data_IF_021455727899
#
_entry.id   IF_021455727899
#
_cell.length_a   1.000
_cell.length_b   1.000
_cell.length_c   1.000
_cell.angle_alpha   90.00
_cell.angle_beta   90.00
_cell.angle_gamma   90.00
#
_symmetry.space_group_name_H-M   'P 1'
#
loop_
_entity.id
_entity.type
_entity.pdbx_description
1 polymer ?
#
# COMPACT_ATOMS: atom_id res chain seq x y z
N UNK A 1 -22.71 -13.39 16.51
CA UNK A 1 -21.94 -12.39 16.53
C UNK A 1 -22.11 -12.20 14.63
N UNK A 2 -23.08 -11.63 14.15
CA UNK A 2 -23.58 -11.65 12.66
C UNK A 2 -22.32 -10.51 11.96
N UNK A 3 -21.30 -11.77 11.78
CA UNK A 3 -20.26 -11.29 10.81
C UNK A 3 -20.56 -10.89 9.05
N UNK A 4 -20.44 -10.00 8.70
CA UNK A 4 -20.32 -9.57 6.70
C UNK A 4 -18.83 -9.80 6.27
N UNK A 5 -18.48 -10.75 5.40
CA UNK A 5 -16.92 -10.97 4.99
C UNK A 5 -17.22 -10.63 3.76
N UNK A 6 -16.13 -10.09 3.32
CA UNK A 6 -15.78 -8.93 1.45
C UNK A 6 -14.59 -9.25 0.81
N UNK A 7 -14.73 -9.77 -0.18
CA UNK A 7 -13.41 -9.77 -1.09
C UNK A 7 -13.48 -9.23 -2.06
N UNK A 8 -12.25 -8.50 -2.84
CA UNK A 8 -12.78 -8.02 -4.23
C UNK A 8 -11.10 -8.31 -4.55
N UNK A 9 -10.10 -8.81 -3.79
CA UNK A 9 -8.58 -8.62 -3.85
C UNK A 9 -8.33 -9.35 -5.10
N UNK A 10 -8.64 -10.08 -5.88
CA UNK A 10 -8.36 -11.32 -7.05
C UNK A 10 -9.50 -11.36 -8.43
N UNK A 11 -9.56 -12.21 -9.20
CA UNK A 11 -10.32 -12.76 -10.24
C UNK A 11 -11.90 -13.07 -9.54
N UNK A 12 -12.52 -12.26 -8.31
CA UNK A 12 -13.49 -12.80 -8.09
C UNK A 12 -13.87 -11.64 -7.24
N UNK A 13 -15.49 -11.53 -6.77
CA UNK A 13 -16.09 -10.56 -5.97
C UNK A 13 -16.91 -11.49 -4.95
N UNK A 14 -16.21 -11.75 -3.67
CA UNK A 14 -16.93 -12.81 -3.07
C UNK A 14 -17.43 -11.95 -1.40
N UNK A 15 -18.51 -12.44 -1.23
CA UNK A 15 -19.58 -11.92 0.00
C UNK A 15 -19.63 -12.64 0.92
N UNK A 16 -19.70 -12.78 2.32
CA UNK A 16 -20.92 -14.17 2.89
C UNK A 16 -21.36 -13.10 4.07
N UNK A 17 -22.35 -13.48 4.45
CA UNK A 17 -22.77 -13.19 6.21
C UNK A 17 -22.98 -14.62 6.77
N UNK A 18 -22.59 -14.56 8.16
CA UNK A 18 -22.44 -15.61 9.10
C UNK A 18 -22.61 -15.40 10.53
N UNK A 19 -23.50 -16.03 11.33
CA UNK A 19 -23.91 -16.18 12.80
C UNK A 19 -22.47 -16.39 12.88
N UNK A 20 -21.51 -16.26 13.41
CA UNK A 20 -19.98 -16.79 13.92
C UNK A 20 -20.18 -17.90 15.61
N UNK A 21 -21.26 -16.90 16.15
CA UNK A 21 -21.91 -17.67 17.63
C UNK A 21 -21.93 -19.54 17.68
N UNK A 22 -23.14 -19.13 16.48
CA UNK A 22 -23.87 -20.58 15.84
C UNK A 22 -23.24 -21.43 15.18
N UNK A 23 -21.62 -20.66 14.85
CA UNK A 23 -20.76 -21.47 13.39
C UNK A 23 -21.53 -21.92 12.49
N UNK A 24 -22.70 -20.63 12.15
CA UNK A 24 -23.87 -20.66 10.68
C UNK A 24 -23.56 -20.24 9.96
N UNK A 25 -23.37 -20.25 8.60
CA UNK A 25 -22.97 -19.77 7.23
C UNK A 25 -24.89 -19.51 6.77
N UNK A 26 -24.96 -17.78 6.97
CA UNK A 26 -26.48 -17.77 6.86
C UNK A 26 -26.48 -17.28 5.27
N UNK A 27 -25.77 -16.39 4.28
CA UNK A 27 -25.88 -16.18 3.09
C UNK A 27 -24.34 -16.04 2.53
N UNK A 28 -24.17 -16.50 1.12
CA UNK A 28 -23.12 -16.28 0.36
C UNK A 28 -23.11 -15.84 -0.81
N UNK A 29 -22.17 -15.53 -1.74
CA UNK A 29 -22.68 -14.95 -3.29
C UNK A 29 -20.97 -15.66 -3.45
N UNK A 30 -20.55 -15.39 -4.80
CA UNK A 30 -19.00 -15.59 -5.40
C UNK A 30 -19.15 -15.39 -6.56
N UNK A 31 -18.25 -14.55 -7.57
CA UNK A 31 -18.61 -14.47 -9.11
C UNK A 31 -17.26 -14.00 -9.59
N UNK A 32 -16.88 -15.56 -10.20
CA UNK A 32 -15.30 -15.11 -10.74
C UNK A 32 -16.03 -13.57 -11.98
N UNK A 33 -14.99 -12.84 -11.84
CA UNK A 33 -14.49 -11.60 -12.51
C UNK A 33 -13.05 -11.01 -12.65
N UNK A 34 -12.83 -10.46 -13.77
CA UNK A 34 -11.48 -10.49 -13.62
C UNK A 34 -11.81 -8.21 -13.73
N UNK A 35 -12.83 -7.73 -14.40
CA UNK A 35 -12.91 -6.57 -14.18
C UNK A 35 -14.36 -6.09 -13.32
N UNK A 36 -15.09 -4.59 -13.36
CA UNK A 36 -16.68 -4.97 -12.69
C UNK A 36 -16.86 -5.23 -11.59
N UNK A 37 -15.68 -5.12 -10.31
CA UNK A 37 -15.55 -5.28 -9.08
C UNK A 37 -16.91 -3.96 -8.25
N UNK A 38 -16.58 -3.10 -8.61
CA UNK A 38 -17.07 -1.87 -8.06
C UNK A 38 -18.71 -1.98 -8.41
N UNK A 39 -18.99 -1.95 -9.42
CA UNK A 39 -20.28 -2.03 -10.05
C UNK A 39 -20.60 -3.44 -9.55
N UNK A 40 -20.58 -4.42 -9.00
CA UNK A 40 -20.64 -5.37 -8.94
C UNK A 40 -21.01 -5.73 -6.95
N UNK A 41 -20.05 -5.14 -6.37
CA UNK A 41 -19.75 -5.62 -5.06
C UNK A 41 -21.27 -4.86 -4.23
N UNK A 42 -21.70 -3.50 -3.97
CA UNK A 42 -22.58 -3.37 -3.58
C UNK A 42 -23.98 -4.08 -3.77
N UNK A 43 -24.17 -4.27 -5.09
CA UNK A 43 -25.65 -5.03 -4.85
C UNK A 43 -25.41 -6.67 -4.53
N UNK A 44 -24.45 -6.97 -4.75
CA UNK A 44 -24.16 -8.64 -3.91
C UNK A 44 -24.19 -8.58 -2.59
N UNK A 45 -23.44 -7.37 -1.94
CA UNK A 45 -23.70 -7.25 -0.28
C UNK A 45 -25.01 -7.07 -0.31
N UNK A 46 -26.21 -6.05 -1.06
CA UNK A 46 -27.49 -6.01 -0.42
C UNK A 46 -28.06 -7.43 -0.89
N UNK A 47 -27.91 -8.03 -2.07
CA UNK A 47 -28.54 -9.16 -2.12
C UNK A 47 -28.07 -10.46 -0.86
N UNK A 48 -26.89 -10.48 -0.18
CA UNK A 48 -26.35 -11.22 0.60
C UNK A 48 -27.40 -11.27 1.67
N UNK A 49 -27.36 -9.90 2.65
CA UNK A 49 -28.32 -9.03 3.63
C UNK A 49 -29.51 -9.44 3.45
N UNK A 50 -30.14 -9.62 1.84
CA UNK A 50 -31.50 -9.85 1.88
C UNK A 50 -31.77 -11.13 1.88
N UNK A 51 -31.26 -12.04 1.49
CA UNK A 51 -30.87 -13.58 1.82
C UNK A 51 -30.94 -14.42 2.55
N UNK A 52 -30.18 -13.54 3.47
CA UNK A 52 -30.27 -14.10 5.07
C UNK A 52 -30.81 -13.36 5.69
N UNK A 53 -31.99 -12.63 5.52
CA UNK A 53 -33.59 -12.15 6.10
C UNK A 53 -32.72 -11.21 7.61
N UNK A 54 -31.67 -10.60 7.03
CA UNK A 54 -31.44 -9.33 7.96
C UNK A 54 -31.18 -7.79 7.37
N UNK A 55 -31.89 -7.24 8.27
CA UNK A 55 -31.34 -5.76 8.12
C UNK A 55 -29.54 -5.54 8.22
N UNK A 56 -29.00 -4.28 7.51
CA UNK A 56 -27.78 -4.16 7.73
C UNK A 56 -27.21 -3.38 9.33
N UNK A 57 -28.24 -3.24 10.16
CA UNK A 57 -28.15 -2.53 11.46
C UNK A 57 -27.97 -4.04 12.36
N UNK A 58 -28.23 -5.07 11.56
CA UNK A 58 -28.34 -6.46 12.33
C UNK A 58 -26.81 -6.88 12.62
N UNK A 59 -26.07 -6.40 11.65
CA UNK A 59 -24.64 -6.33 11.58
C UNK A 59 -23.86 -6.11 13.19
N UNK A 60 -23.04 -6.72 13.35
CA UNK A 60 -22.11 -6.77 14.37
C UNK A 60 -20.60 -5.85 13.87
N UNK A 61 -20.38 -6.92 12.59
CA UNK A 61 -18.46 -6.70 12.53
C UNK A 61 -18.63 -6.77 10.99
N UNK A 62 -17.70 -6.57 10.14
CA UNK A 62 -17.51 -6.41 8.84
C UNK A 62 -15.87 -7.11 8.77
N UNK A 63 -15.85 -7.98 7.78
CA UNK A 63 -14.05 -8.35 7.21
C UNK A 63 -14.06 -7.84 5.91
N UNK A 64 -13.07 -7.60 5.68
CA UNK A 64 -12.86 -7.49 4.19
C UNK A 64 -11.01 -7.76 3.97
N UNK A 65 -10.84 -8.80 2.50
CA UNK A 65 -9.18 -9.22 2.46
C UNK A 65 -8.28 -7.45 2.19
N UNK A 66 -7.33 -7.64 2.43
CA UNK A 66 -6.41 -6.46 2.44
C UNK A 66 -5.28 -6.66 1.45
N UNK A 67 -5.25 -7.60 1.04
CA UNK A 67 -3.82 -8.21 -0.30
C UNK A 67 -2.77 -8.83 0.41
N UNK A 68 -2.01 -9.57 -0.53
CA UNK A 68 -1.87 -8.78 -1.98
C UNK A 68 -2.94 -9.22 -2.89
N UNK A 69 -3.07 -8.85 -4.03
CA UNK A 69 -3.60 -9.02 -4.72
C UNK A 69 -3.79 -7.78 -5.81
N UNK A 70 -4.88 -7.28 -6.58
CA UNK A 70 -5.01 -6.22 -7.69
C UNK A 70 -5.44 -5.06 -7.12
N UNK A 71 -4.39 -4.17 -7.40
CA UNK A 71 -4.26 -2.79 -6.79
C UNK A 71 -5.80 -1.89 -6.17
N UNK A 72 -6.52 -2.54 -7.55
CA UNK A 72 -8.04 -1.48 -7.93
C UNK A 72 -9.02 -2.41 -6.81
N UNK A 73 -9.15 -3.67 -7.01
CA UNK A 73 -9.79 -4.65 -6.57
C UNK A 73 -9.67 -4.51 -4.54
N UNK A 74 -7.97 -4.57 -4.12
CA UNK A 74 -7.96 -4.36 -2.52
C UNK A 74 -8.72 -3.16 -1.84
N UNK A 75 -8.63 -1.74 -3.25
CA UNK A 75 -9.09 -0.78 -2.41
C UNK A 75 -10.66 -0.53 -2.54
N UNK A 76 -11.31 -1.13 -3.66
CA UNK A 76 -13.02 -1.41 -3.57
C UNK A 76 -13.35 -2.04 -2.26
N UNK A 77 -13.37 -2.81 -2.29
CA UNK A 77 -13.34 -4.22 -0.94
C UNK A 77 -13.30 -2.98 -0.21
N UNK A 78 -11.77 -2.37 0.49
CA UNK A 78 -11.84 -1.77 1.50
C UNK A 78 -12.07 -0.51 1.49
N UNK A 79 -12.77 0.17 0.50
CA UNK A 79 -13.31 1.33 0.81
C UNK A 79 -15.04 0.85 1.22
N UNK A 80 -15.88 -0.04 0.71
CA UNK A 80 -17.11 -0.87 0.94
C UNK A 80 -16.97 -0.90 2.53
N UNK A 81 -16.11 -1.62 2.90
CA UNK A 81 -15.94 -2.43 4.26
C UNK A 81 -16.02 -1.05 5.38
N UNK A 82 -15.08 0.10 4.78
CA UNK A 82 -14.79 1.28 5.74
C UNK A 82 -15.93 2.11 5.93
N UNK A 83 -16.45 1.98 4.30
CA UNK A 83 -18.33 3.03 4.40
C UNK A 83 -18.94 2.18 5.10
N UNK A 84 -19.40 1.01 5.06
CA UNK A 84 -20.26 0.14 5.94
C UNK A 84 -19.92 0.40 7.48
N UNK A 85 -18.47 0.33 7.83
CA UNK A 85 -18.24 0.45 9.35
C UNK A 85 -18.49 1.47 9.85
N UNK A 86 -18.29 2.24 9.05
CA UNK A 86 -18.31 4.29 9.39
C UNK A 86 -19.99 4.08 9.85
N UNK A 87 -21.07 4.30 8.92
CA UNK A 87 -22.32 3.99 8.63
C UNK A 87 -23.11 4.01 9.47
N UNK A 88 -22.38 2.18 10.45
CA UNK A 88 -23.27 1.42 11.15
C UNK A 88 -22.77 1.47 12.51
N UNK A 89 -21.52 2.17 12.71
CA UNK A 89 -20.31 2.31 13.86
C UNK A 89 -19.77 0.87 14.21
N UNK A 90 -19.99 0.16 13.42
CA UNK A 90 -19.07 -1.11 13.04
C UNK A 90 -17.50 -1.64 13.09
N UNK A 91 -16.98 -2.35 14.21
CA UNK A 91 -15.45 -2.63 13.41
C UNK A 91 -15.09 -3.28 12.77
N UNK A 92 -14.27 -3.09 11.92
CA UNK A 92 -13.80 -3.86 10.39
C UNK A 92 -12.56 -4.65 10.67
N UNK A 93 -12.03 -5.09 10.40
CA UNK A 93 -11.18 -6.20 10.76
C UNK A 93 -10.39 -6.27 9.25
N UNK A 94 -9.25 -6.51 8.89
CA UNK A 94 -8.35 -7.35 8.05
C UNK A 94 -8.09 -8.66 8.03
N UNK A 95 -8.34 -9.01 6.79
CA UNK A 95 -7.52 -10.98 7.00
C UNK A 95 -6.59 -10.07 5.36
N UNK A 96 -5.36 -10.86 5.39
CA UNK A 96 -4.58 -10.59 4.36
C UNK A 96 -5.14 -12.10 3.17
N UNK A 97 -4.93 -11.85 1.65
CA UNK A 97 -5.75 -12.55 0.62
C UNK A 97 -5.50 -14.11 0.63
N UNK A 98 -3.88 -14.61 1.09
CA UNK A 98 -2.88 -15.33 1.49
C UNK A 98 -4.24 -16.58 1.87
N UNK A 99 -4.19 -16.13 3.01
CA UNK A 99 -5.06 -16.33 4.49
C UNK A 99 -6.65 -16.55 3.97
N UNK A 100 -7.02 -15.86 3.48
CA UNK A 100 -8.04 -16.04 2.52
C UNK A 100 -8.50 -17.43 1.94
N UNK A 101 -7.71 -17.13 0.69
CA UNK A 101 -7.55 -18.62 -0.10
C UNK A 101 -7.02 -20.34 0.83
N UNK A 102 -5.98 -19.48 1.60
CA UNK A 102 -5.43 -21.26 2.78
C UNK A 102 -7.17 -21.72 3.23
N UNK A 103 -7.96 -20.65 3.75
CA UNK A 103 -9.34 -20.74 4.74
C UNK A 103 -9.95 -21.68 3.68
N UNK A 104 -10.15 -21.73 2.26
CA UNK A 104 -10.51 -22.80 1.37
C UNK A 104 -10.12 -24.03 1.61
N UNK A 105 -8.91 -24.35 1.91
CA UNK A 105 -8.36 -25.83 2.56
C UNK A 105 -7.54 -25.59 3.20
N UNK A 106 -7.97 -25.91 4.66
CA UNK A 106 -6.83 -26.67 5.31
C UNK A 106 -7.24 -28.02 5.50
N UNK A 107 -5.67 -28.37 4.71
CA UNK A 107 -5.35 -29.97 4.71
C UNK A 107 -5.10 -30.61 5.93
N UNK A 108 -5.65 -32.05 6.55
CA UNK A 108 -5.85 -32.13 7.53
C UNK A 108 -4.18 -32.72 7.79
N UNK A 109 -2.63 -32.24 8.65
CA UNK A 109 -1.86 -32.96 8.95
C UNK A 109 -0.96 -32.44 7.73
N UNK A 110 -1.28 -31.75 6.83
CA UNK A 110 -0.24 -31.60 5.78
C UNK A 110 -0.13 -29.78 5.77
N UNK A 111 1.10 -29.08 5.72
CA UNK A 111 1.42 -28.13 5.16
C UNK A 111 1.14 -27.39 4.08
N UNK A 112 0.77 -26.06 4.17
CA UNK A 112 -0.23 -25.53 2.98
C UNK A 112 1.05 -24.35 2.36
N UNK A 113 1.53 -24.30 1.34
CA UNK A 113 1.98 -23.19 0.31
C UNK A 113 0.80 -22.44 -0.68
N UNK A 114 0.24 -21.38 0.12
CA UNK A 114 -0.29 -20.33 -1.34
C UNK A 114 0.91 -19.66 -2.04
N UNK A 115 0.63 -19.82 -3.16
CA UNK A 115 1.40 -18.84 -3.95
C UNK A 115 0.89 -18.69 -5.53
N UNK A 116 0.49 -16.89 -4.97
CA UNK A 116 -0.21 -16.77 -6.61
C UNK A 116 1.12 -15.71 -7.56
N UNK A 117 0.70 -16.11 -8.59
CA UNK A 117 1.47 -15.20 -9.77
C UNK A 117 1.74 -13.93 -9.57
N UNK A 118 2.98 -13.30 -9.29
CA UNK A 118 2.91 -11.87 -8.99
C UNK A 118 3.37 -11.11 -10.29
N UNK A 119 3.61 -12.29 -11.52
CA UNK A 119 4.59 -11.99 -12.97
C UNK A 119 6.14 -11.67 -12.47
N UNK A 120 6.94 -11.71 -13.78
CA UNK A 120 8.35 -11.52 -13.74
C UNK A 120 9.12 -12.86 -12.73
N UNK A 121 8.57 -14.06 -12.62
CA UNK A 121 8.94 -15.40 -12.21
C UNK A 121 8.47 -15.11 -10.53
N UNK A 122 8.08 -14.26 -10.01
CA UNK A 122 7.56 -14.27 -8.78
C UNK A 122 6.18 -14.76 -8.19
N UNK A 123 5.69 -14.95 -7.17
CA UNK A 123 4.63 -14.66 -6.31
C UNK A 123 4.77 -14.41 -4.95
N UNK A 124 3.15 -13.98 -4.73
CA UNK A 124 2.61 -13.39 -3.93
C UNK A 124 2.71 -15.24 -2.84
N UNK A 125 3.38 -15.38 -1.83
CA UNK A 125 3.42 -16.29 -1.12
C UNK A 125 2.97 -16.35 0.26
N UNK A 126 2.52 -17.43 0.59
CA UNK A 126 2.30 -17.63 2.52
C UNK A 126 2.50 -19.55 2.56
N UNK A 127 2.99 -19.53 3.77
CA UNK A 127 3.36 -20.98 4.24
C UNK A 127 2.64 -20.96 5.64
N UNK A 128 1.75 -22.18 5.95
CA UNK A 128 0.79 -22.27 6.84
C UNK A 128 1.48 -23.85 7.15
N UNK A 129 1.51 -24.07 8.39
CA UNK A 129 1.69 -25.49 9.26
C UNK A 129 0.55 -26.67 8.95
N UNK A 130 0.99 -27.84 9.53
CA UNK A 130 -0.48 -28.69 9.48
C UNK A 130 -1.44 -28.56 10.30
N UNK A 131 -1.21 -26.87 11.32
CA UNK A 131 -2.24 -26.34 12.01
C UNK A 131 -3.21 -25.50 11.80
N UNK A 132 -2.62 -25.28 10.39
CA UNK A 132 -3.07 -23.93 9.86
C UNK A 132 -2.44 -22.93 10.26
N UNK A 133 -1.38 -22.32 11.10
CA UNK A 133 -0.94 -21.19 11.41
C UNK A 133 0.57 -20.89 10.39
N UNK A 134 0.16 -19.83 10.17
CA UNK A 134 1.36 -19.21 9.12
C UNK A 134 2.36 -19.22 10.17
N UNK A 135 3.23 -19.69 9.07
CA UNK A 135 4.88 -19.38 9.50
C UNK A 135 5.89 -18.96 8.48
N UNK A 136 5.37 -18.78 7.11
CA UNK A 136 6.18 -17.22 6.30
C UNK A 136 5.21 -16.56 5.91
N UNK A 137 5.16 -15.30 5.33
CA UNK A 137 4.59 -14.51 4.60
C UNK A 137 3.49 -13.95 5.12
N UNK A 138 2.58 -13.20 4.91
CA UNK A 138 2.79 -12.88 2.95
C UNK A 138 3.93 -12.11 2.52
N UNK A 139 4.32 -12.74 1.72
CA UNK A 139 5.43 -12.13 1.26
C UNK A 139 5.87 -12.13 -0.46
N UNK A 140 6.40 -11.16 -1.11
CA UNK A 140 6.78 -11.63 -2.58
C UNK A 140 8.21 -12.64 -2.39
N UNK A 141 8.02 -13.56 -3.42
CA UNK A 141 8.88 -14.37 -3.32
C UNK A 141 9.30 -14.94 -5.16
N UNK A 142 10.68 -15.43 -5.24
CA UNK A 142 11.45 -16.00 -6.57
C UNK A 142 10.50 -17.41 -6.66
N UNK A 143 9.91 -17.48 -7.78
CA UNK A 143 9.33 -18.57 -7.80
C UNK A 143 10.20 -20.22 -7.92
N UNK A 144 11.19 -19.86 -8.45
CA UNK A 144 12.37 -20.87 -8.84
C UNK A 144 13.07 -20.77 -7.37
N UNK A 145 13.09 -20.36 -6.32
CA UNK A 145 13.89 -19.90 -5.17
C UNK A 145 12.80 -21.36 -3.58
N UNK A 146 11.80 -20.95 -4.09
CA UNK A 146 10.79 -21.41 -3.22
C UNK A 146 11.05 -22.65 -2.96
N UNK A 147 10.35 -23.35 -3.78
CA UNK A 147 9.87 -25.01 -4.00
C UNK A 147 11.12 -25.88 -2.94
N UNK A 148 12.35 -25.72 -3.52
CA UNK A 148 13.36 -26.18 -2.76
C UNK A 148 13.44 -26.25 -0.81
N UNK A 149 12.86 -25.04 -0.80
CA UNK A 149 13.35 -25.03 0.98
C UNK A 149 12.05 -24.78 1.68
N UNK A 150 10.76 -25.87 0.85
CA UNK A 150 9.12 -26.47 1.70
C UNK A 150 9.47 -26.92 2.67
N UNK A 151 8.39 -27.81 3.58
CA UNK A 151 8.37 -28.62 4.34
C UNK A 151 7.96 -30.17 3.73
N UNK A 152 8.27 -31.05 4.10
CA UNK A 152 8.32 -32.03 3.31
C UNK A 152 6.84 -33.02 3.19
N UNK A 153 6.05 -32.61 1.69
CA UNK A 153 4.55 -32.96 1.56
C UNK A 153 4.28 -32.21 1.73
N UNK A 154 4.44 -31.01 1.37
CA UNK A 154 3.81 -29.81 1.42
C UNK A 154 2.48 -29.82 0.49
N UNK A 155 1.56 -29.04 0.43
CA UNK A 155 0.46 -29.16 -0.27
C UNK A 155 0.23 -27.37 -1.37
N UNK A 156 0.42 -27.37 -2.27
CA UNK A 156 0.77 -25.75 -3.15
C UNK A 156 -0.48 -25.51 -3.46
N UNK A 157 -0.93 -24.45 -3.54
CA UNK A 157 -2.56 -24.10 -4.03
C UNK A 157 -2.10 -22.43 -4.60
N UNK A 158 -2.55 -22.15 -5.63
CA UNK A 158 -2.93 -20.63 -6.21
C UNK A 158 -2.34 -20.87 -7.65
N UNK A 159 -2.35 -19.67 -8.17
CA UNK A 159 -1.83 -19.77 -9.71
C UNK A 159 -0.04 -19.77 -10.02
N UNK A 160 0.39 -19.60 -9.09
CA UNK A 160 1.94 -20.12 -9.24
C UNK A 160 2.61 -21.61 -9.18
N UNK A 161 1.05 -22.30 -8.57
CA UNK A 161 0.89 -23.44 -8.03
C UNK A 161 2.06 -25.10 -8.82
N UNK A 162 1.70 -24.75 -9.94
CA UNK A 162 2.58 -25.62 -11.29
C UNK A 162 4.53 -24.91 -11.13
N UNK A 163 4.18 -24.12 -11.77
CA UNK A 163 5.39 -23.62 -11.43
C UNK A 163 6.65 -23.57 -10.44
N UNK A 164 6.25 -23.32 -9.31
CA UNK A 164 6.34 -23.00 -7.94
C UNK A 164 7.12 -25.18 -7.80
N UNK A 165 5.99 -26.02 -7.89
CA UNK A 165 6.47 -27.44 -8.38
C UNK A 165 7.19 -27.76 -9.58
N UNK A 166 7.20 -27.55 -10.66
CA UNK A 166 7.68 -28.10 -11.56
C UNK A 166 9.22 -27.79 -11.60
N UNK A 167 9.75 -26.26 -10.81
CA UNK A 167 10.97 -25.59 -10.07
C UNK A 167 11.90 -26.12 -9.58
N UNK A 168 10.67 -26.74 -8.09
CA UNK A 168 11.35 -27.29 -7.55
C UNK A 168 12.26 -28.44 -7.12
N UNK A 169 12.22 -29.26 -8.31
CA UNK A 169 12.88 -30.49 -8.39
C UNK A 169 12.58 -31.41 -7.91
N UNK A 170 10.98 -31.85 -6.87
CA UNK A 170 10.73 -32.08 -5.83
C UNK A 170 9.74 -33.02 -6.01
N UNK A 171 9.17 -34.55 -6.01
CA UNK A 171 8.05 -35.02 -5.77
C UNK A 171 7.24 -35.33 -4.91
N UNK A 172 7.61 -34.69 -3.94
CA UNK A 172 6.97 -34.88 -2.83
C UNK A 172 6.03 -33.75 -2.32
N UNK A 173 6.13 -32.94 -3.45
CA UNK A 173 5.00 -31.36 -3.42
C UNK A 173 3.53 -32.41 -4.50
N UNK A 174 2.66 -31.49 -3.59
CA UNK A 174 1.39 -31.94 -4.22
C UNK A 174 0.72 -30.41 -4.52
N UNK A 175 0.30 -30.54 -5.65
CA UNK A 175 -0.88 -29.43 -5.96
C UNK A 175 -2.33 -29.77 -5.63
N UNK A 176 -2.73 -29.08 -5.21
CA UNK A 176 -4.72 -28.49 -4.72
C UNK A 176 -4.75 -27.74 -6.56
N UNK A 177 -5.77 -28.24 -7.33
CA UNK A 177 -5.76 -28.22 -8.47
C UNK A 177 -7.07 -26.83 -7.95
N UNK A 178 -8.01 -26.87 -6.93
CA UNK A 178 -9.12 -25.67 -6.77
C UNK A 178 -8.89 -24.73 -5.38
N UNK A 179 -9.83 -23.61 -5.57
CA UNK A 179 -10.02 -23.10 -4.17
C UNK A 179 -8.56 -21.65 -4.46
N UNK A 180 -8.59 -21.48 -6.08
CA UNK A 180 -7.26 -20.78 -6.02
C UNK A 180 -7.22 -19.23 -5.90
N UNK A 181 -8.81 -18.49 -5.62
CA UNK A 181 -9.49 -17.36 -5.05
C UNK A 181 -9.71 -16.99 -4.21
N UNK A 182 -9.93 -16.00 -3.28
CA UNK A 182 -10.41 -15.61 -2.01
C UNK A 182 -12.12 -16.35 -1.83
N UNK A 183 -12.78 -16.64 -1.22
CA UNK A 183 -13.76 -17.02 -1.04
C UNK A 183 -14.79 -17.02 0.37
N UNK A 184 -15.49 -16.03 0.13
CA UNK A 184 -15.98 -14.82 1.92
C UNK A 184 -16.34 -16.38 2.73
N UNK A 185 -17.74 -17.23 2.65
CA UNK A 185 -17.95 -18.14 2.92
C UNK A 185 -16.93 -18.54 4.05
N UNK A 186 -15.91 -19.08 3.47
CA UNK A 186 -14.39 -19.97 3.90
C UNK A 186 -14.33 -18.94 4.75
N UNK A 187 -13.37 -17.47 4.74
CA UNK A 187 -12.65 -17.16 5.44
C UNK A 187 -13.55 -16.56 6.76
N UNK A 188 -14.88 -16.54 6.34
CA UNK A 188 -16.24 -15.52 7.61
C UNK A 188 -15.62 -16.07 9.06
N UNK A 189 -15.55 -17.37 9.22
CA UNK A 189 -15.35 -17.82 10.59
C UNK A 189 -14.15 -17.48 11.09
N UNK A 190 -12.68 -17.47 10.19
CA UNK A 190 -11.31 -17.07 10.75
C UNK A 190 -11.71 -15.09 11.22
N UNK A 191 -12.39 -14.45 10.27
CA UNK A 191 -11.83 -13.07 10.69
C UNK A 191 -12.85 -12.68 11.95
N UNK A 192 -13.76 -14.14 12.43
CA UNK A 192 -14.20 -13.46 13.50
C UNK A 192 -13.11 -13.70 14.49
N UNK A 193 -12.72 -14.61 14.51
CA UNK A 193 -11.52 -14.81 15.90
C UNK A 193 -10.07 -13.35 15.71
N UNK A 194 -10.20 -12.82 14.79
CA UNK A 194 -9.31 -11.49 14.75
C UNK A 194 -9.21 -11.21 15.95
N UNK A 195 -8.35 -9.84 16.52
CA UNK A 195 -8.84 -8.51 17.01
C UNK A 195 -9.60 -7.62 16.30
N UNK A 196 -10.25 -7.00 17.33
CA UNK A 196 -10.58 -5.86 16.67
C UNK A 196 -9.54 -4.50 17.20
N UNK A 197 -9.72 -3.83 15.69
CA UNK A 197 -8.56 -2.54 16.12
C UNK A 197 -9.22 -1.18 16.00
N UNK A 198 -8.67 -0.13 16.78
CA UNK A 198 -9.12 1.13 16.96
C UNK A 198 -9.14 1.79 15.84
N UNK A 199 -8.60 1.01 14.40
CA UNK A 199 -8.18 2.08 12.85
C UNK A 199 -8.82 0.91 12.00
N UNK A 200 -9.39 1.21 10.96
CA UNK A 200 -9.52 0.67 10.03
C UNK A 200 -8.47 -0.09 8.92
N UNK A 201 -8.73 -1.29 8.67
CA UNK A 201 -7.34 -2.08 8.17
C UNK A 201 -6.86 -1.29 7.00
N UNK A 202 -5.43 -0.96 6.66
CA UNK A 202 -4.94 -0.90 6.13
C UNK A 202 -4.50 -2.19 4.81
N UNK A 203 -4.19 -1.41 3.35
CA UNK A 203 -4.13 -2.32 2.17
C UNK A 203 -2.60 -3.17 2.24
N UNK A 204 -2.33 -4.20 2.12
CA UNK A 204 -1.46 -5.12 1.83
C UNK A 204 -0.51 -5.00 0.27
N UNK A 205 0.41 -3.77 0.19
CA UNK A 205 0.74 -3.76 -1.15
C UNK A 205 2.22 -4.28 -1.28
N UNK A 206 2.63 -5.63 -1.61
CA UNK A 206 3.81 -6.28 -1.00
C UNK A 206 4.59 -5.97 -2.79
N UNK A 207 3.59 -5.82 -3.70
CA UNK A 207 4.98 -5.58 -4.83
C UNK A 207 3.74 -4.21 -5.11
N UNK A 208 5.12 -2.77 -5.96
CA UNK A 208 4.52 -1.86 -6.19
C UNK A 208 3.74 -2.29 -7.59
N UNK A 209 2.91 -1.65 -7.52
CA UNK A 209 1.99 -1.88 -9.02
C UNK A 209 3.03 -1.41 -10.41
N UNK A 210 2.93 -2.44 -11.56
CA UNK A 210 3.62 -2.17 -11.86
C UNK A 210 3.05 -1.63 -13.24
N UNK A 211 1.62 -0.83 -13.17
CA UNK A 211 0.86 -0.34 -14.24
C UNK A 211 1.58 1.00 -13.38
N UNK A 212 2.11 1.46 -15.23
CA UNK A 212 2.31 3.62 -15.14
C UNK A 212 0.85 3.63 -15.68
N UNK A 213 0.26 4.53 -15.55
CA UNK A 213 -1.26 5.38 -15.59
C UNK A 213 -0.98 5.26 -17.40
N UNK A 214 -2.15 4.76 -17.88
CA UNK A 214 -2.60 5.71 -19.18
C UNK A 214 -3.31 6.34 -19.28
N UNK A 215 -2.78 7.42 -19.06
CA UNK A 215 -3.20 9.21 -19.32
C UNK A 215 -4.09 9.07 -20.27
N UNK A 216 -5.22 8.94 -20.41
CA UNK A 216 -6.15 9.31 -21.41
C UNK A 216 -6.39 10.71 -21.39
N UNK A 217 -5.32 11.07 -22.62
CA UNK A 217 -5.79 12.77 -22.44
C UNK A 217 -6.84 13.36 -23.34
N UNK A 218 -7.76 13.84 -21.56
CA UNK A 218 -8.72 14.44 -21.37
C UNK A 218 -8.14 16.07 -21.11
N UNK A 219 -7.93 17.03 -21.92
CA UNK A 219 -8.01 18.07 -21.61
C UNK A 219 -9.26 18.74 -20.52
N UNK A 220 -8.31 19.88 -19.80
CA UNK A 220 -9.17 20.61 -18.81
C UNK A 220 -8.56 20.31 -17.10
N UNK A 221 -8.13 21.43 -17.15
CA UNK A 221 -7.20 21.30 -15.27
C UNK A 221 -6.91 20.55 -14.37
N UNK A 222 -6.17 19.91 -14.53
CA UNK A 222 -6.08 19.35 -12.73
C UNK A 222 -5.70 20.15 -11.94
N UNK A 223 -6.50 20.50 -10.70
CA UNK A 223 -5.55 21.34 -10.11
C UNK A 223 -4.92 20.25 -8.86
N UNK A 224 -3.84 20.34 -9.05
CA UNK A 224 -2.70 19.87 -7.94
C UNK A 224 -3.00 20.37 -6.65
N UNK A 225 -3.52 19.59 -5.34
CA UNK A 225 -4.02 19.99 -4.25
C UNK A 225 -2.73 20.01 -2.92
N UNK A 226 -2.28 21.05 -2.16
CA UNK A 226 -1.41 20.53 -1.46
C UNK A 226 -1.99 20.48 -0.07
N UNK A 227 -1.53 19.36 0.91
CA UNK A 227 -1.96 18.95 2.12
C UNK A 227 -0.42 18.98 3.20
N UNK A 228 -0.95 19.11 4.54
CA UNK A 228 -0.16 18.98 5.57
C UNK A 228 0.38 17.41 5.70
N UNK A 229 1.62 17.27 5.52
CA UNK A 229 1.63 15.93 6.09
C UNK A 229 1.20 15.22 7.49
N UNK A 230 1.39 14.77 7.78
CA UNK A 230 1.00 14.03 9.39
C UNK A 230 1.93 12.68 9.49
N UNK A 231 1.95 12.27 11.00
CA UNK A 231 2.31 11.35 11.23
C UNK A 231 1.94 9.72 9.98
N UNK A 232 0.67 9.93 9.94
CA UNK A 232 -0.40 8.65 9.09
C UNK A 232 0.30 8.49 7.40
N UNK A 233 0.93 10.04 7.40
CA UNK A 233 1.37 9.88 6.16
C UNK A 233 2.38 9.22 5.47
N UNK A 234 2.85 9.01 6.90
CA UNK A 234 4.96 8.07 6.86
C UNK A 234 5.01 7.16 5.38
N UNK A 235 3.80 6.12 5.10
CA UNK A 235 4.06 5.16 4.14
C UNK A 235 3.67 5.92 2.89
N UNK A 236 2.92 7.21 2.90
CA UNK A 236 2.84 7.82 1.55
C UNK A 236 4.22 8.34 0.93
N UNK A 237 5.05 9.27 1.86
CA UNK A 237 6.55 9.48 1.50
C UNK A 237 7.13 8.82 1.51
N UNK A 238 7.50 7.14 2.52
CA UNK A 238 8.49 6.46 1.73
C UNK A 238 7.93 5.93 0.61
N UNK A 239 6.65 5.76 0.15
CA UNK A 239 6.53 5.34 -1.27
C UNK A 239 6.73 6.30 -2.53
N UNK A 240 6.71 7.62 -2.01
CA UNK A 240 7.09 8.65 -3.04
C UNK A 240 8.75 8.60 -3.06
N UNK A 241 9.39 8.62 -1.93
CA UNK A 241 10.63 8.96 -1.81
C UNK A 241 11.57 7.85 -2.36
N UNK A 242 10.86 6.44 -2.40
CA UNK A 242 11.21 5.21 -3.38
C UNK A 242 11.52 5.02 -5.05
N UNK A 243 10.30 5.74 -5.19
CA UNK A 243 10.64 6.11 -6.70
C UNK A 243 11.54 6.67 -7.14
N UNK A 244 12.49 7.89 -6.34
CA UNK A 244 12.61 8.68 -6.74
C UNK A 244 14.28 9.10 -6.46
N UNK A 245 14.55 8.03 -5.22
CA UNK A 245 15.81 7.54 -4.95
C UNK A 245 16.27 6.62 -4.26
N UNK A 246 18.04 6.27 -4.85
CA UNK A 246 18.36 4.93 -5.32
C UNK A 246 18.34 4.13 -3.67
N UNK A 247 18.33 5.51 -2.54
CA UNK A 247 18.78 4.51 -1.24
C UNK A 247 17.74 5.29 -0.21
N UNK A 248 16.07 4.46 -0.14
CA UNK A 248 15.21 5.63 0.39
C UNK A 248 14.91 5.25 1.44
N UNK A 249 14.59 6.06 2.25
CA UNK A 249 13.88 6.30 3.69
C UNK A 249 12.60 5.58 3.83
N UNK A 250 12.56 4.43 4.75
CA UNK A 250 11.87 3.69 5.24
C UNK A 250 10.57 4.61 5.84
N UNK A 251 9.56 3.80 5.68
CA UNK A 251 8.26 4.39 6.68
C UNK A 251 8.33 5.20 8.34
N UNK A 252 9.72 3.58 9.08
CA UNK A 252 9.80 4.25 10.34
C UNK A 252 10.35 5.16 10.33
N UNK A 253 11.75 5.54 9.30
CA UNK A 253 12.68 6.87 8.92
C UNK A 253 11.22 8.31 9.12
N UNK A 254 10.60 8.21 7.93
CA UNK A 254 9.37 9.30 8.09
C UNK A 254 8.84 9.52 9.24
N UNK A 255 7.95 8.98 9.88
CA UNK A 255 7.47 8.48 10.99
C UNK A 255 8.03 9.50 11.86
N UNK A 256 9.27 8.59 12.34
CA UNK A 256 10.34 9.62 13.51
C UNK A 256 10.57 10.77 13.01
N UNK A 257 10.98 11.13 11.69
CA UNK A 257 11.05 12.63 11.37
C UNK A 257 10.05 12.93 11.37
N UNK A 258 8.60 12.58 10.98
CA UNK A 258 7.25 13.68 11.35
C UNK A 258 7.02 14.06 12.83
N UNK A 259 7.59 13.01 13.72
CA UNK A 259 7.69 13.20 15.19
C UNK A 259 8.48 14.08 15.63
N UNK A 260 9.34 14.37 15.42
CA UNK A 260 10.02 15.41 15.83
C UNK A 260 10.05 17.22 15.77
N UNK A 261 10.07 17.68 16.12
CA UNK A 261 9.89 19.03 17.29
C UNK A 261 10.67 19.65 15.76
N UNK A 262 9.61 20.57 15.31
CA UNK A 262 10.10 21.64 14.32
C UNK A 262 9.88 20.64 12.78
N UNK A 263 10.13 19.47 12.80
CA UNK A 263 9.89 19.13 11.21
C UNK A 263 8.57 19.32 10.98
N UNK A 264 8.41 19.30 9.60
CA UNK A 264 7.00 20.18 8.48
C UNK A 264 7.00 19.14 7.29
N UNK A 265 5.93 18.69 6.75
CA UNK A 265 5.93 18.47 5.44
C UNK A 265 4.35 18.62 4.60
N UNK A 266 4.72 18.68 3.41
CA UNK A 266 3.68 18.97 2.82
C UNK A 266 3.57 17.76 1.98
N UNK A 267 2.64 17.13 1.15
CA UNK A 267 2.08 16.34 0.00
C UNK A 267 1.45 16.94 -1.03
N UNK A 268 2.05 17.28 -2.21
CA UNK A 268 0.55 17.30 -3.27
C UNK A 268 0.09 16.26 -3.81
N UNK A 269 -1.04 16.70 -4.09
CA UNK A 269 -1.54 15.41 -4.76
C UNK A 269 -2.47 15.94 -5.74
N UNK A 270 -2.72 14.96 -6.76
CA UNK A 270 -3.98 15.23 -7.92
C UNK A 270 -5.29 14.18 -7.57
N UNK A 271 -5.99 14.29 -6.92
CA UNK A 271 -7.18 13.70 -6.19
C UNK A 271 -6.65 13.17 -4.72
N UNK A 272 -6.57 11.43 -4.82
CA UNK A 272 -6.26 10.92 -4.34
C UNK A 272 -4.66 10.55 -4.43
N UNK A 273 -4.29 10.43 -5.11
CA UNK A 273 -2.67 10.67 -5.86
C UNK A 273 -1.97 11.33 -5.55
N UNK A 274 -1.00 10.86 -4.50
CA UNK A 274 0.27 11.41 -4.35
C UNK A 274 1.21 11.98 -5.04
N UNK A 275 1.76 13.19 -5.45
CA UNK A 275 2.49 13.14 -6.65
C UNK A 275 4.13 13.72 -6.68
N UNK A 276 3.98 14.74 -5.60
CA UNK A 276 5.11 15.10 -5.07
C UNK A 276 5.01 15.22 -3.09
N UNK A 277 6.34 15.34 -2.31
CA UNK A 277 6.40 16.07 -1.08
C UNK A 277 7.51 16.61 -1.27
N UNK A 278 7.57 17.36 0.00
CA UNK A 278 8.34 18.50 0.70
C UNK A 278 8.57 17.89 1.95
N UNK A 279 9.80 17.46 3.03
CA UNK A 279 10.01 17.60 4.11
C UNK A 279 11.02 18.95 4.71
N UNK A 280 10.92 19.50 5.38
CA UNK A 280 11.81 20.44 6.43
C UNK A 280 11.88 20.03 7.75
N UNK A 281 13.18 21.16 8.52
CA UNK A 281 13.21 20.91 9.68
C UNK A 281 13.61 22.41 10.11
N UNK A 282 12.96 22.73 10.94
CA UNK A 282 13.16 24.12 11.58
C UNK A 282 13.75 24.20 12.87
N UNK A 283 14.54 24.97 13.14
CA UNK A 283 15.33 25.27 14.14
C UNK A 283 15.27 27.22 14.14
N UNK A 284 15.09 27.65 15.40
CA UNK A 284 14.25 29.05 15.43
C UNK A 284 14.04 29.52 14.05
N UNK A 285 14.43 30.55 13.81
CA UNK A 285 13.80 31.53 12.29
C UNK A 285 14.22 30.74 11.11
N UNK A 286 15.06 29.45 10.88
CA UNK A 286 15.82 28.74 9.54
C UNK A 286 15.04 27.44 9.59
N UNK A 287 14.78 27.16 8.34
CA UNK A 287 14.39 25.23 8.34
C UNK A 287 15.50 25.45 7.50
N UNK A 288 15.50 23.97 7.34
CA UNK A 288 16.20 23.39 6.16
C UNK A 288 14.79 22.12 5.44
N UNK A 289 15.28 21.91 4.29
CA UNK A 289 14.63 20.86 2.83
C UNK A 289 15.53 19.46 3.31
N UNK A 290 15.24 19.04 4.02
CA UNK A 290 15.31 17.30 4.57
C UNK A 290 15.64 16.86 3.22
N UNK A 291 14.02 16.75 2.41
CA UNK A 291 13.88 16.22 1.22
C UNK A 291 13.12 16.66 0.80
N UNK A 292 13.13 16.53 -0.92
CA UNK A 292 11.97 17.06 -1.67
C UNK A 292 11.94 15.79 -3.01
N UNK A 293 10.96 15.23 -3.14
CA UNK A 293 10.62 14.07 -3.93
C UNK A 293 9.38 14.36 -5.44
N UNK A 294 9.25 13.92 -6.28
CA UNK A 294 8.59 14.15 -7.02
C UNK A 294 8.44 12.87 -8.18
N UNK A 295 7.64 11.95 -7.94
CA UNK A 295 6.87 10.88 -8.88
C UNK A 295 7.69 11.52 -10.10
N UNK A 296 8.53 10.66 -10.74
CA UNK A 296 8.85 10.49 -12.19
C UNK A 296 7.86 10.83 -13.04
N UNK A 297 6.93 10.22 -13.16
CA UNK A 297 5.07 10.61 -14.01
C UNK A 297 4.55 11.97 -13.79
N UNK A 298 5.04 12.80 -12.98
CA UNK A 298 4.61 14.06 -12.40
C UNK A 298 5.71 14.94 -12.86
N UNK A 299 7.50 14.56 -13.15
CA UNK A 299 7.84 15.60 -13.15
C UNK A 299 7.39 16.27 -14.98
N UNK A 300 8.02 17.88 -14.58
CA UNK A 300 7.87 19.19 -15.67
C UNK A 300 6.57 19.55 -16.01
N UNK A 301 5.94 19.29 -14.96
CA UNK A 301 4.15 19.55 -14.94
C UNK A 301 4.01 20.68 -13.85
N UNK A 302 5.22 21.00 -13.26
CA UNK A 302 5.00 21.97 -12.29
C UNK A 302 4.78 21.62 -10.86
N UNK A 303 4.28 20.64 -10.68
CA UNK A 303 3.97 19.94 -9.02
C UNK A 303 5.38 20.53 -8.10
N UNK A 304 6.49 20.14 -8.40
CA UNK A 304 7.49 20.74 -7.31
C UNK A 304 7.46 21.70 -7.54
N UNK A 305 6.84 22.47 -8.35
CA UNK A 305 7.17 24.46 -7.97
C UNK A 305 6.11 24.61 -6.99
N UNK A 306 4.76 24.19 -7.78
CA UNK A 306 3.39 24.64 -6.52
C UNK A 306 3.96 24.40 -4.88
N UNK A 307 4.36 22.99 -4.55
CA UNK A 307 4.68 22.34 -3.56
C UNK A 307 5.67 23.08 -2.63
N UNK A 308 6.86 23.22 -3.48
CA UNK A 308 7.87 24.21 -2.68
C UNK A 308 7.34 25.90 -2.67
N UNK A 309 6.70 26.57 -3.28
CA UNK A 309 6.10 27.70 -2.90
C UNK A 309 4.80 27.79 -1.73
N UNK A 310 4.23 26.75 -2.00
CA UNK A 310 3.28 26.47 -0.91
C UNK A 310 3.90 26.09 0.43
N UNK A 311 4.37 25.39 0.58
CA UNK A 311 5.65 24.88 1.84
C UNK A 311 6.07 26.24 1.99
N UNK A 312 7.24 26.83 1.44
CA UNK A 312 7.74 28.36 1.52
C UNK A 312 6.41 29.37 1.96
N UNK A 313 5.53 29.42 1.78
CA UNK A 313 4.73 30.24 2.37
C UNK A 313 3.79 29.84 3.91
N UNK A 314 3.83 28.74 3.80
CA UNK A 314 3.37 28.20 5.09
C UNK A 314 4.42 28.75 5.83
N UNK A 315 5.74 28.39 6.16
CA UNK A 315 7.16 28.64 6.67
C UNK A 315 6.67 29.74 7.03
N UNK A 316 6.65 30.49 6.46
CA UNK A 316 6.64 32.25 6.61
C UNK A 316 5.83 32.57 7.40
N UNK A 317 4.30 32.29 7.33
CA UNK A 317 3.41 32.28 8.16
C UNK A 317 3.78 32.03 9.68
N UNK A 318 4.53 31.15 9.74
CA UNK A 318 5.44 30.63 10.98
C UNK A 318 6.35 31.30 11.51
N UNK A 319 6.64 32.37 11.01
CA UNK A 319 7.82 33.10 11.75
C UNK A 319 9.37 32.47 10.94
N UNK A 320 9.86 31.78 10.30
CA UNK A 320 10.51 30.86 9.70
C UNK A 320 11.24 32.35 8.18
N UNK A 321 12.24 32.94 8.66
CA UNK A 321 12.84 33.99 7.84
C UNK A 321 13.66 33.53 6.49
N UNK A 322 14.59 31.93 6.83
CA UNK A 322 15.50 31.86 5.16
C UNK A 322 15.13 29.58 5.71
N UNK A 323 15.38 29.48 4.56
CA UNK A 323 14.97 28.23 4.24
C UNK A 323 16.44 28.05 3.69
N UNK A 324 17.19 26.71 3.98
CA UNK A 324 18.16 26.19 3.16
C UNK A 324 17.69 25.03 2.53
N UNK A 325 18.74 24.29 2.02
CA UNK A 325 18.87 22.97 1.30
C UNK A 325 20.34 22.93 0.98
N UNK A 326 20.44 21.34 0.45
CA UNK A 326 21.47 20.87 0.18
C UNK A 326 21.36 20.26 -1.60
N UNK A 327 22.29 19.97 -2.50
CA UNK A 327 21.94 19.67 -4.00
C UNK A 327 23.54 19.23 -4.86
N UNK A 328 23.09 18.03 -4.89
CA UNK A 328 24.38 17.68 -5.82
C UNK A 328 25.07 18.51 -7.01
N UNK A 329 25.77 19.20 -7.12
CA UNK A 329 26.60 19.93 -7.98
C UNK A 329 25.93 19.76 -9.58
N UNK A 330 25.83 18.14 -9.73
CA UNK A 330 25.38 17.43 -10.97
C UNK A 330 23.72 17.45 -11.32
N UNK A 331 22.90 17.47 -10.44
CA UNK A 331 21.20 17.62 -10.53
C UNK A 331 20.81 18.78 -11.02
N UNK A 332 20.81 18.96 -12.35
CA UNK A 332 20.82 20.05 -13.00
C UNK A 332 19.28 20.32 -12.97
N UNK A 333 18.42 19.18 -12.86
CA UNK A 333 16.83 19.92 -12.76
C UNK A 333 16.59 20.23 -11.45
N UNK A 334 16.84 19.74 -10.14
CA UNK A 334 17.26 20.04 -8.71
C UNK A 334 17.50 21.69 -9.24
N UNK A 335 18.63 22.22 -9.33
CA UNK A 335 19.44 23.19 -9.56
C UNK A 335 18.55 24.52 -9.97
N UNK A 336 17.93 24.01 -11.04
CA UNK A 336 17.07 24.83 -12.11
C UNK A 336 15.64 24.87 -10.99
N UNK A 337 15.12 24.05 -10.68
CA UNK A 337 13.72 24.02 -10.07
C UNK A 337 14.14 24.61 -8.55
N UNK A 338 14.82 24.97 -7.52
CA UNK A 338 15.55 25.92 -6.71
C UNK A 338 15.71 26.93 -6.96
N UNK A 339 16.53 27.11 -8.32
CA UNK A 339 16.76 28.57 -8.59
C UNK A 339 15.57 29.55 -9.36
N UNK A 340 15.02 28.29 -10.05
CA UNK A 340 13.28 29.15 -10.38
C UNK A 340 12.69 29.45 -8.62
N UNK A 341 13.12 28.52 -7.89
CA UNK A 341 12.57 28.94 -6.52
C UNK A 341 12.41 29.74 -5.80
N UNK A 342 13.65 30.85 -6.38
CA UNK A 342 14.07 31.77 -5.11
C UNK A 342 15.20 32.03 -4.68
N UNK A 343 15.63 30.21 -4.71
CA UNK A 343 17.17 30.11 -3.88
C UNK A 343 18.21 30.44 -4.88
N UNK A 344 18.96 30.58 -3.75
CA UNK A 344 20.41 31.38 -4.23
C UNK A 344 21.54 30.42 -4.09
N UNK A 345 22.61 30.25 -4.85
CA UNK A 345 24.03 29.64 -4.23
C UNK A 345 24.23 30.37 -2.64
N UNK A 346 24.81 29.51 -1.48
CA UNK A 346 24.95 30.03 -0.19
C UNK A 346 26.44 29.63 0.03
N UNK A 347 26.71 28.63 -0.31
CA UNK A 347 28.00 27.85 -0.24
C UNK A 347 28.60 27.02 -0.90
N UNK A 348 29.57 25.65 -0.34
CA UNK A 348 30.00 24.93 -1.13
C UNK A 348 30.70 23.81 -0.19
N UNK A 349 29.48 22.65 -0.11
CA UNK A 349 30.66 21.74 0.70
C UNK A 349 31.15 20.43 0.10
N UNK A 350 32.89 20.76 -0.18
CA UNK A 350 32.84 19.64 -1.42
C UNK A 350 33.31 18.22 -0.61
N UNK A 351 33.22 17.58 -1.96
CA UNK A 351 32.95 15.95 -1.92
C UNK A 351 32.04 15.22 -1.07
N UNK A 352 30.99 16.00 -0.60
CA UNK A 352 29.99 15.77 0.27
C UNK A 352 28.84 14.22 -0.07
N UNK A 353 28.46 14.07 -1.46
CA UNK A 353 28.02 12.59 -1.85
C UNK A 353 28.62 11.72 -2.01
N UNK A 354 28.55 10.70 -1.59
CA UNK A 354 29.40 9.52 -1.92
C UNK A 354 28.52 8.67 -3.08
N UNK A 355 29.64 7.86 -4.11
CA UNK A 355 29.06 7.95 -5.25
C UNK A 355 29.53 6.56 -5.27
N UNK A 356 28.52 5.40 -5.80
CA UNK A 356 28.53 4.30 -5.92
C UNK A 356 29.62 3.67 -6.63
N UNK A 357 29.75 4.31 -7.44
CA UNK A 357 30.83 3.93 -8.94
C UNK A 357 31.60 5.58 -9.17
N UNK A 358 31.68 6.54 -9.05
CA UNK A 358 32.41 7.24 -9.25
C UNK A 358 33.23 8.19 -8.19
N UNK A 359 33.72 9.37 -8.59
CA UNK A 359 34.25 10.24 -7.62
C UNK A 359 33.16 11.09 -6.48
N UNK A 360 33.16 11.64 -5.19
CA UNK A 360 32.43 12.01 -4.65
C UNK A 360 32.08 13.34 -5.18
N UNK A 361 30.65 13.61 -4.85
CA UNK A 361 30.53 14.89 -5.93
C UNK A 361 30.42 16.28 -4.91
N UNK A 362 30.58 17.21 -5.07
CA UNK A 362 30.19 18.35 -4.75
C UNK A 362 28.75 18.59 -4.32
N UNK A 363 28.13 19.18 -2.45
CA UNK A 363 26.89 19.94 -2.61
C UNK A 363 27.17 21.02 -2.17
N UNK A 364 26.17 21.73 -3.38
CA UNK A 364 25.84 23.00 -3.69
C UNK A 364 24.95 23.53 -2.23
N UNK A 365 25.12 24.13 -1.37
CA UNK A 365 23.92 24.98 -0.50
C UNK A 365 23.38 25.79 -1.31
N UNK A 366 22.04 25.84 -0.48
CA UNK A 366 21.20 27.06 -1.80
C UNK A 366 20.62 27.56 -0.40
N UNK A 367 20.57 29.21 -0.42
CA UNK A 367 19.71 29.87 0.70
C UNK A 367 17.86 30.72 -0.19
N UNK A 368 17.06 30.79 0.45
CA UNK A 368 15.94 31.45 0.05
C UNK A 368 15.82 32.44 1.19
N UNK A 369 15.83 33.79 1.33
CA UNK A 369 15.32 34.31 1.93
C UNK A 369 13.53 34.63 2.17
N UNK A 370 12.93 34.09 2.97
CA UNK A 370 11.82 34.38 3.06
C UNK A 370 11.01 35.55 3.53
N UNK A 371 11.14 36.93 3.14
CA UNK A 371 10.65 37.85 3.30
C UNK A 371 9.47 38.05 4.68
N UNK A 372 9.37 39.09 5.43
CA UNK A 372 8.54 38.64 6.16
C UNK A 372 6.93 39.45 5.80
#
# INVERSE_FOLDING_TARGET
MKLLALDTAMASCSVAVADTDRGLLLAADCVAMERGHAEALAPMVKTVIDQAGLAFADLDRIAVTTGPGTFTGIRIGLAMARGLGLALARPVVGLDTLTAIACNHFPAGAPLYVATDARRGEAYAALFDADGHRVHGPALVRIDETGATLPVGTIIVGSAAEQVRATSGRNDLSILSHGRLPVAANFVARAATLPELHTFPLPIYIRAPDAKPQIAAAAGVSSVACEAARQFHAGVLAAVHSECFNDPWSEEDFARLLATPGTAAVVAREGVEPLAFVMTRSAADEAEIITIATRPAARRRGVARTLLDHHCEALRRQGIARVFLEVARTNDPALALYAAGGFSEAGLRPRYYATHAGPPVDAIIMRRDLAP
#
